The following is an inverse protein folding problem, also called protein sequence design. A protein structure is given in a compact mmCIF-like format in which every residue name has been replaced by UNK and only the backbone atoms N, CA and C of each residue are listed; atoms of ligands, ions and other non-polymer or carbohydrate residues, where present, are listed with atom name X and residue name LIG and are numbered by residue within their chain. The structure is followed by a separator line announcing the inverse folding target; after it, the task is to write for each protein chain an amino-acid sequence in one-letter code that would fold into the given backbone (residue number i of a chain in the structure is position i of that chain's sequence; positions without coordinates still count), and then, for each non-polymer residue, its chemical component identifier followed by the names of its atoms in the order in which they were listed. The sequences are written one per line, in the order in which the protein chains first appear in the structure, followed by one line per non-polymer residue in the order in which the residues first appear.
data_IF_402941248875
#
_entry.id   IF_402941248875
#
_cell.length_a   1.000
_cell.length_b   1.000
_cell.length_c   1.000
_cell.angle_alpha   90.00
_cell.angle_beta   90.00
_cell.angle_gamma   90.00
#
_symmetry.space_group_name_H-M   'P 1'
#
loop_
_entity.id
_entity.type
_entity.pdbx_description
1 polymer ?
#
# COMPACT_ATOMS: atom_id res chain seq x y z
N UNK A 1 29.96 -2.91 42.63
CA UNK A 1 28.94 -2.08 41.90
C UNK A 1 28.13 -1.01 42.23
N UNK A 2 28.06 0.21 41.42
CA UNK A 2 27.08 1.06 42.33
C UNK A 2 26.00 1.05 41.10
N UNK A 3 24.78 0.14 41.76
CA UNK A 3 23.51 -0.14 40.26
C UNK A 3 23.04 1.24 39.76
N UNK A 4 23.13 1.44 38.56
CA UNK A 4 22.20 2.07 38.10
C UNK A 4 20.84 2.22 38.22
N UNK A 5 20.26 3.38 38.82
CA UNK A 5 19.36 3.93 39.23
C UNK A 5 18.25 3.31 37.97
N UNK A 6 16.83 2.67 38.45
CA UNK A 6 16.03 2.53 37.04
C UNK A 6 15.98 3.92 37.28
N UNK A 7 15.40 4.01 35.57
CA UNK A 7 14.51 5.39 34.94
C UNK A 7 13.32 5.41 35.72
N UNK A 8 13.06 6.61 36.02
CA UNK A 8 12.28 7.10 36.36
C UNK A 8 10.52 6.64 35.68
N UNK A 9 9.80 6.24 36.42
CA UNK A 9 8.06 5.97 35.88
C UNK A 9 7.08 6.48 36.19
N UNK A 10 7.77 8.16 36.70
CA UNK A 10 7.24 9.56 36.22
C UNK A 10 6.47 9.70 35.38
N UNK A 11 5.24 10.52 34.95
CA UNK A 11 4.54 10.95 33.75
C UNK A 11 5.63 11.94 32.95
N UNK A 12 5.62 12.45 31.53
CA UNK A 12 6.17 13.23 31.24
C UNK A 12 6.50 14.43 31.98
N UNK A 13 5.40 15.14 32.21
CA UNK A 13 5.40 16.79 33.12
C UNK A 13 5.92 16.46 34.48
N UNK A 14 6.02 15.76 34.80
CA UNK A 14 6.35 15.84 36.26
C UNK A 14 7.83 14.98 36.52
N UNK A 15 8.35 14.32 34.98
CA UNK A 15 9.55 13.83 34.75
C UNK A 15 10.27 15.71 34.41
N UNK A 16 9.88 16.09 33.28
CA UNK A 16 10.40 17.51 33.06
C UNK A 16 10.22 18.20 33.82
N UNK A 17 9.37 18.92 34.69
CA UNK A 17 9.61 19.52 36.05
C UNK A 17 10.07 19.09 37.34
N UNK A 18 10.82 18.32 37.19
CA UNK A 18 11.46 17.52 37.89
C UNK A 18 11.03 17.32 39.66
N UNK A 19 10.12 16.74 39.62
CA UNK A 19 8.75 16.36 40.55
C UNK A 19 8.50 15.15 41.24
N UNK A 20 8.58 14.38 42.09
CA UNK A 20 7.82 13.45 42.46
C UNK A 20 6.53 13.03 41.93
N UNK A 21 6.94 11.95 40.70
CA UNK A 21 5.20 11.29 40.08
C UNK A 21 4.10 10.65 41.47
N UNK A 22 3.01 10.60 41.92
CA UNK A 22 2.28 10.09 42.29
C UNK A 22 1.47 8.74 41.25
N UNK A 23 2.17 8.68 40.04
CA UNK A 23 1.67 7.36 39.27
C UNK A 23 -0.01 7.21 39.11
N UNK A 24 -0.56 8.19 39.69
CA UNK A 24 -2.53 7.92 39.42
C UNK A 24 -2.42 7.57 38.00
N UNK A 25 -3.66 6.37 37.04
CA UNK A 25 -3.83 6.55 35.93
C UNK A 25 -5.02 7.32 35.64
N UNK A 26 -5.66 7.62 34.98
CA UNK A 26 -5.03 8.25 33.43
C UNK A 26 -4.27 9.05 33.64
N UNK A 27 -4.18 10.08 34.39
CA UNK A 27 -3.48 11.37 34.89
C UNK A 27 -3.06 11.57 35.85
N UNK A 28 -1.47 12.15 36.55
CA UNK A 28 -1.43 12.11 38.05
C UNK A 28 -1.94 13.59 38.67
N UNK A 29 -2.19 13.30 40.00
CA UNK A 29 -2.55 14.05 40.52
C UNK A 29 -2.30 15.23 40.95
N UNK A 30 -0.48 15.37 40.95
CA UNK A 30 0.34 16.34 40.87
C UNK A 30 -0.18 17.08 39.71
N UNK A 31 0.09 16.93 38.56
CA UNK A 31 -0.50 17.53 37.31
C UNK A 31 -1.91 17.92 37.14
N UNK A 32 -2.75 17.10 37.96
CA UNK A 32 -4.12 18.08 37.69
C UNK A 32 -4.05 18.89 39.06
N UNK A 33 -3.80 19.14 40.09
CA UNK A 33 -3.37 20.08 41.10
C UNK A 33 -2.84 21.29 40.43
N UNK A 34 -1.76 20.58 39.81
CA UNK A 34 -0.81 22.24 38.81
C UNK A 34 -1.96 22.84 37.79
N UNK A 35 -2.84 22.37 37.68
CA UNK A 35 -3.81 22.75 36.55
C UNK A 35 -3.21 22.26 34.96
N UNK A 36 -2.19 21.63 34.60
CA UNK A 36 -1.59 21.51 33.70
C UNK A 36 -2.16 19.97 32.75
N UNK A 37 -1.97 19.99 31.36
CA UNK A 37 -2.41 18.96 30.80
C UNK A 37 -1.02 17.65 31.21
N UNK A 38 -1.45 16.21 31.54
CA UNK A 38 -0.80 14.92 31.76
C UNK A 38 -0.47 14.63 31.12
N UNK A 39 0.42 14.39 29.95
CA UNK A 39 0.97 14.37 28.90
C UNK A 39 1.08 12.00 29.07
N UNK A 40 0.95 11.86 30.00
CA UNK A 40 1.11 10.76 30.43
C UNK A 40 2.25 10.23 30.76
N UNK A 41 2.68 8.33 30.85
CA UNK A 41 3.77 7.50 31.16
C UNK A 41 4.22 7.03 29.96
N UNK A 42 3.60 7.05 28.78
CA UNK A 42 4.20 6.56 27.86
C UNK A 42 5.43 6.90 27.44
N UNK A 43 6.73 5.99 27.52
CA UNK A 43 7.96 6.60 26.92
C UNK A 43 7.84 6.63 25.55
N UNK A 44 7.66 6.85 24.24
CA UNK A 44 7.66 5.86 23.13
C UNK A 44 9.16 5.65 22.80
N UNK A 45 9.39 4.10 22.80
CA UNK A 45 10.36 3.43 22.65
C UNK A 45 11.01 3.56 21.14
N UNK A 46 11.81 4.44 21.33
CA UNK A 46 12.35 4.46 19.58
C UNK A 46 13.34 3.21 19.60
N UNK A 47 13.38 2.97 18.40
CA UNK A 47 14.48 1.61 17.78
C UNK A 47 15.42 2.65 17.17
N UNK A 48 17.02 2.08 17.56
CA UNK A 48 17.65 3.47 16.86
C UNK A 48 18.64 1.92 16.09
N UNK A 49 18.58 1.96 14.51
CA UNK A 49 18.69 1.03 13.74
C UNK A 49 20.58 2.16 13.44
N UNK A 50 21.90 1.02 14.26
CA UNK A 50 23.02 0.88 14.51
C UNK A 50 23.59 -0.10 13.41
N UNK A 51 24.11 0.72 11.71
CA UNK A 51 24.59 0.20 10.89
C UNK A 51 26.25 0.38 11.09
N UNK A 52 27.10 -0.91 9.78
CA UNK A 52 28.24 -0.64 10.52
C UNK A 52 28.82 0.81 9.68
N UNK A 53 28.23 1.49 8.86
CA UNK A 53 28.40 2.99 8.80
C UNK A 53 28.18 3.68 9.70
N UNK A 54 27.41 3.50 10.92
CA UNK A 54 26.88 4.56 12.32
C UNK A 54 26.76 3.73 13.31
N UNK A 55 28.23 3.13 13.73
CA UNK A 55 28.26 2.09 14.91
C UNK A 55 28.27 3.14 16.03
N UNK A 56 28.58 4.86 16.03
CA UNK A 56 28.32 5.34 16.98
C UNK A 56 27.28 5.96 17.45
N UNK A 57 26.08 5.83 16.30
CA UNK A 57 24.64 6.56 16.52
C UNK A 57 23.89 6.08 18.06
N UNK A 58 23.38 7.69 18.25
CA UNK A 58 22.81 7.69 19.39
C UNK A 58 21.56 7.78 19.47
N UNK A 59 20.57 7.44 20.42
CA UNK A 59 19.01 7.86 20.76
C UNK A 59 18.74 9.79 20.14
N UNK A 60 19.94 10.16 20.88
CA UNK A 60 19.92 11.79 20.26
C UNK A 60 20.11 12.14 18.99
N UNK A 61 20.92 11.39 18.79
CA UNK A 61 21.80 11.92 17.06
C UNK A 61 20.25 11.49 16.14
N UNK A 62 20.02 10.50 16.81
CA UNK A 62 18.62 9.78 15.85
C UNK A 62 17.59 10.72 15.53
N UNK A 63 17.27 11.07 16.71
CA UNK A 63 16.17 11.91 16.85
C UNK A 63 16.40 13.36 16.33
N UNK A 64 17.69 14.06 16.72
CA UNK A 64 17.87 15.13 16.08
C UNK A 64 18.19 15.21 14.36
N UNK A 65 18.62 14.12 13.95
CA UNK A 65 18.87 13.90 12.64
C UNK A 65 17.25 13.89 11.80
N UNK A 66 16.39 12.87 12.40
CA UNK A 66 15.28 13.15 11.98
C UNK A 66 14.35 14.15 11.92
N UNK A 67 14.36 15.29 12.89
CA UNK A 67 14.13 16.51 13.30
C UNK A 67 14.45 17.51 11.65
N UNK A 68 15.67 16.85 11.29
CA UNK A 68 16.22 17.75 10.11
C UNK A 68 16.00 17.73 8.50
N UNK A 69 15.51 16.25 8.66
CA UNK A 69 15.12 15.28 7.57
C UNK A 69 14.18 16.22 6.78
N UNK A 70 14.52 16.32 5.23
CA UNK A 70 13.21 17.18 4.64
C UNK A 70 11.99 16.37 4.93
N UNK A 71 10.85 16.53 4.49
CA UNK A 71 9.71 15.72 4.51
C UNK A 71 9.38 14.23 4.55
N UNK A 72 9.07 13.83 5.87
CA UNK A 72 9.24 12.53 6.40
C UNK A 72 8.55 11.74 4.91
N UNK A 73 9.09 10.34 4.68
CA UNK A 73 8.78 9.81 3.41
C UNK A 73 7.14 9.58 3.55
N UNK A 74 6.35 9.36 4.48
CA UNK A 74 5.09 9.08 4.90
C UNK A 74 3.99 10.89 4.06
N UNK A 75 4.61 11.87 4.78
CA UNK A 75 4.08 13.35 4.09
C UNK A 75 4.30 13.35 2.88
N UNK A 76 5.44 12.93 2.37
CA UNK A 76 5.78 13.37 0.81
C UNK A 76 4.76 12.29 0.28
N UNK A 77 4.37 10.79 0.51
CA UNK A 77 3.65 9.72 0.48
C UNK A 77 2.34 10.01 0.53
N UNK A 78 1.39 11.26 1.48
CA UNK A 78 0.36 11.69 1.67
C UNK A 78 -0.29 12.31 0.65
N UNK A 79 1.07 13.46 0.47
CA UNK A 79 1.32 15.26 -0.37
C UNK A 79 0.63 14.25 -2.00
N UNK A 80 1.85 13.46 -1.91
CA UNK A 80 1.21 13.16 -3.54
C UNK A 80 -0.44 12.16 -3.64
N UNK A 81 -0.72 11.85 -3.09
CA UNK A 81 -1.98 10.95 -2.51
C UNK A 81 -3.11 11.87 -2.89
N UNK A 82 -2.66 12.87 -2.44
CA UNK A 82 -3.84 14.05 -2.55
C UNK A 82 -3.61 14.88 -3.51
N UNK A 83 -2.60 14.84 -3.99
CA UNK A 83 -2.53 15.45 -6.20
C UNK A 83 -3.41 14.86 -6.76
N UNK A 84 -2.72 13.21 -6.89
CA UNK A 84 -4.02 12.19 -7.08
C UNK A 84 -5.43 12.21 -6.91
N UNK A 85 -6.07 12.81 -6.07
CA UNK A 85 -7.25 12.78 -5.44
C UNK A 85 -7.58 14.01 -6.51
N UNK A 86 -7.47 15.28 -6.57
CA UNK A 86 -7.78 15.85 -7.29
C UNK A 86 -7.37 16.26 -8.75
N UNK A 87 -6.15 15.76 -9.21
CA UNK A 87 -6.24 15.37 -10.49
C UNK A 87 -7.15 13.85 -11.00
N UNK A 88 -7.67 12.90 -10.37
CA UNK A 88 -8.53 11.93 -10.80
C UNK A 88 -9.91 13.15 -11.13
N UNK A 89 -10.12 14.22 -10.33
CA UNK A 89 -11.69 15.18 -10.52
C UNK A 89 -11.90 15.56 -11.64
N UNK A 90 -10.14 15.88 -12.44
CA UNK A 90 -10.05 16.72 -13.38
C UNK A 90 -10.10 15.58 -14.64
N UNK A 91 -11.30 16.34 -15.68
CA UNK A 91 -11.34 15.50 -16.88
C UNK A 91 -10.29 15.84 -17.65
N UNK A 92 -9.38 16.75 -17.82
CA UNK A 92 -8.41 17.41 -18.79
C UNK A 92 -7.07 16.61 -17.89
N UNK A 93 -6.84 15.44 -16.98
CA UNK A 93 -5.56 14.77 -16.57
C UNK A 93 -5.13 14.29 -17.25
N UNK A 94 -4.00 14.70 -17.57
CA UNK A 94 -2.79 13.25 -18.38
C UNK A 94 -2.81 12.02 -17.74
N UNK A 95 -3.13 11.02 -18.31
CA UNK A 95 -3.05 10.17 -18.17
C UNK A 95 -1.84 9.56 -17.32
N UNK A 96 -0.52 9.50 -18.57
CA UNK A 96 0.74 8.97 -18.31
C UNK A 96 1.57 9.67 -16.79
N UNK A 97 1.05 10.82 -16.84
CA UNK A 97 1.78 11.85 -15.56
C UNK A 97 0.66 11.21 -14.10
N UNK A 98 -0.14 10.95 -14.14
CA UNK A 98 -1.03 10.31 -13.20
C UNK A 98 -0.42 9.14 -12.43
N UNK A 99 -0.40 8.43 -13.65
CA UNK A 99 0.09 6.80 -13.64
C UNK A 99 1.03 6.86 -12.78
N UNK A 100 2.57 7.66 -13.63
CA UNK A 100 3.55 7.57 -12.97
C UNK A 100 3.79 8.33 -11.83
N UNK A 101 2.76 9.57 -11.07
CA UNK A 101 2.68 9.79 -10.29
C UNK A 101 2.31 8.71 -8.95
N UNK A 102 0.98 7.98 -9.18
CA UNK A 102 1.04 6.54 -8.31
C UNK A 102 1.76 6.28 -8.19
N UNK A 103 2.65 5.56 -9.27
CA UNK A 103 3.90 4.64 -9.29
C UNK A 103 5.08 5.30 -7.85
N UNK A 104 5.15 6.58 -7.74
CA UNK A 104 6.15 7.09 -6.85
C UNK A 104 5.66 6.99 -5.59
N UNK A 105 3.96 6.68 -5.20
CA UNK A 105 3.49 6.67 -4.41
C UNK A 105 3.90 5.21 -3.63
N UNK A 106 3.91 4.08 -4.34
CA UNK A 106 4.09 2.67 -4.48
C UNK A 106 5.08 2.78 -4.23
N UNK A 107 6.34 3.21 -4.90
CA UNK A 107 8.20 3.25 -4.98
C UNK A 107 8.41 2.93 -2.84
N UNK A 108 9.29 2.10 -2.81
CA UNK A 108 9.85 1.62 -1.37
C UNK A 108 8.76 1.23 -0.53
N UNK A 109 7.52 1.22 -1.04
CA UNK A 109 6.16 0.31 -0.10
C UNK A 109 6.29 -0.78 -0.89
N UNK A 110 5.73 -1.56 -1.78
CA UNK A 110 5.57 -2.37 -2.55
C UNK A 110 6.52 -2.76 -3.79
N UNK A 111 7.34 -1.90 -4.16
CA UNK A 111 8.60 -2.15 -4.86
C UNK A 111 9.91 -2.65 -4.05
N UNK A 112 9.80 -3.81 -4.37
CA UNK A 112 11.13 -4.45 -3.64
C UNK A 112 12.85 -3.72 -3.99
N UNK A 113 13.43 -3.32 -2.80
CA UNK A 113 14.68 -2.93 -3.24
C UNK A 113 15.56 -4.08 -3.33
N UNK A 114 15.88 -3.78 -4.71
CA UNK A 114 16.64 -5.20 -5.36
C UNK A 114 17.79 -4.74 -5.32
N UNK A 115 18.98 -4.97 -4.87
CA UNK A 115 20.62 -4.45 -5.56
C UNK A 115 21.27 -5.83 -5.77
N UNK A 116 20.56 -6.89 -6.53
CA UNK A 116 20.68 -7.38 -7.29
C UNK A 116 21.08 -7.32 -8.76
N UNK A 117 22.31 -6.73 -9.06
CA UNK A 117 22.36 -6.58 -10.36
C UNK A 117 21.90 -7.98 -11.87
N UNK A 118 21.07 -7.98 -12.34
CA UNK A 118 20.55 -8.69 -13.53
C UNK A 118 19.45 -9.77 -13.26
N UNK A 119 18.62 -9.63 -12.03
CA UNK A 119 17.07 -9.86 -11.76
C UNK A 119 16.13 -8.70 -12.05
N UNK A 120 15.40 -8.98 -13.32
CA UNK A 120 14.26 -8.02 -12.92
C UNK A 120 12.84 -8.80 -12.57
N UNK A 121 12.60 -8.40 -10.81
CA UNK A 121 11.67 -9.19 -10.52
C UNK A 121 10.73 -9.29 -11.16
N UNK A 122 10.01 -10.43 -11.89
CA UNK A 122 8.79 -11.19 -12.59
C UNK A 122 7.43 -9.84 -12.13
N UNK A 123 7.64 -10.17 -10.95
CA UNK A 123 5.97 -9.68 -9.78
C UNK A 123 5.83 -8.31 -10.21
N UNK A 124 7.02 -7.48 -10.39
CA UNK A 124 6.67 -5.73 -10.06
C UNK A 124 6.60 -5.54 -11.52
N UNK A 125 7.29 -6.14 -12.80
CA UNK A 125 6.85 -5.45 -13.97
C UNK A 125 5.53 -4.99 -14.31
N UNK A 126 4.85 -5.50 -13.99
CA UNK A 126 3.01 -5.08 -14.33
C UNK A 126 2.54 -3.63 -14.11
N UNK A 127 3.49 -3.03 -12.90
CA UNK A 127 3.66 -1.35 -12.13
C UNK A 127 4.36 -0.71 -13.63
N UNK A 128 5.86 -1.11 -14.49
CA UNK A 128 6.41 -0.69 -15.28
C UNK A 128 5.36 -0.94 -16.34
N UNK A 129 4.34 -1.36 -16.78
CA UNK A 129 3.94 -1.88 -18.00
C UNK A 129 2.89 -0.28 -17.59
N UNK A 130 2.22 -0.54 -16.45
CA UNK A 130 1.28 0.77 -16.36
C UNK A 130 1.74 2.26 -16.63
N UNK A 131 3.18 2.38 -15.71
CA UNK A 131 4.06 3.43 -16.12
C UNK A 131 3.79 4.29 -17.73
N UNK A 132 3.73 2.78 -18.41
CA UNK A 132 3.79 3.78 -19.69
C UNK A 132 2.53 3.20 -21.00
N UNK A 133 1.55 3.22 -20.39
CA UNK A 133 0.10 3.47 -20.94
C UNK A 133 0.16 4.93 -21.15
N UNK A 134 -0.74 4.99 -22.23
CA UNK A 134 -1.03 6.69 -22.56
C UNK A 134 -2.41 6.66 -22.70
N UNK A 135 -3.08 5.79 -22.78
CA UNK A 135 -4.65 5.94 -23.19
C UNK A 135 -5.59 6.04 -22.25
N UNK A 136 -6.14 6.63 -21.90
CA UNK A 136 -7.43 7.26 -20.71
C UNK A 136 -7.95 5.82 -20.30
N UNK A 137 -7.94 5.95 -18.88
CA UNK A 137 -9.16 4.61 -18.85
C UNK A 137 -9.52 5.13 -16.96
N UNK A 138 -10.65 5.30 -16.90
CA UNK A 138 -11.22 6.13 -15.06
C UNK A 138 -10.95 4.73 -14.52
N UNK A 139 -11.10 3.20 -14.84
CA UNK A 139 -10.74 2.10 -13.94
C UNK A 139 -9.54 2.00 -13.86
N UNK A 140 -8.46 2.43 -14.64
CA UNK A 140 -7.20 1.88 -13.94
C UNK A 140 -6.92 3.13 -12.97
N UNK A 141 -7.41 4.51 -13.48
CA UNK A 141 -6.68 5.26 -12.83
C UNK A 141 -7.75 5.32 -11.36
N UNK A 142 -8.60 5.40 -11.09
CA UNK A 142 -9.31 5.11 -10.04
C UNK A 142 -8.89 3.71 -8.97
N UNK A 143 -8.25 2.79 -9.69
CA UNK A 143 -7.99 1.92 -9.11
C UNK A 143 -6.66 1.70 -8.66
N UNK A 144 -5.64 2.72 -9.32
CA UNK A 144 -4.25 3.30 -8.76
C UNK A 144 -4.71 3.89 -7.83
N UNK A 145 -5.65 5.07 -7.68
CA UNK A 145 -5.73 5.75 -6.31
C UNK A 145 -6.21 5.05 -5.03
N UNK A 146 -7.10 3.90 -5.27
CA UNK A 146 -7.59 3.03 -4.32
C UNK A 146 -6.23 2.40 -4.02
N UNK A 147 -5.54 1.85 -4.60
CA UNK A 147 -4.07 0.98 -4.40
C UNK A 147 -3.09 2.09 -3.37
N UNK A 148 -2.79 3.17 -3.78
CA UNK A 148 -1.90 3.80 -3.37
C UNK A 148 -2.36 4.27 -1.60
N UNK A 149 -3.57 4.68 -1.93
CA UNK A 149 -4.32 4.82 -0.66
C UNK A 149 -4.64 3.81 0.74
N UNK A 150 -4.76 2.57 0.35
CA UNK A 150 -4.35 1.00 0.95
C UNK A 150 -2.65 0.86 0.74
N UNK A 151 -2.08 1.09 0.66
CA UNK A 151 -0.79 0.78 0.68
C UNK A 151 -0.13 1.76 1.84
N UNK A 152 -0.84 3.34 1.68
CA UNK A 152 -0.08 4.19 2.68
C UNK A 152 -1.00 3.76 4.34
N UNK A 153 -2.33 3.44 4.29
CA UNK A 153 -2.84 2.83 5.30
C UNK A 153 -2.09 1.43 5.67
N UNK A 154 -1.58 0.76 5.20
CA UNK A 154 -0.83 -0.68 5.08
C UNK A 154 0.48 -0.11 5.79
N UNK A 155 1.47 0.66 5.72
CA UNK A 155 2.69 1.04 6.39
C UNK A 155 2.18 1.75 7.86
N UNK A 156 0.95 1.59 8.28
CA UNK A 156 0.61 2.61 9.32
C UNK A 156 0.45 4.30 9.64
N UNK A 157 0.49 4.79 8.43
CA UNK A 157 -0.17 6.30 8.48
C UNK A 157 -1.03 6.09 8.96
N UNK A 158 -1.35 6.80 10.20
CA UNK A 158 -2.68 7.35 10.76
C UNK A 158 -3.68 8.08 10.12
N UNK A 159 -3.20 8.51 8.84
CA UNK A 159 -3.84 9.41 7.97
C UNK A 159 -5.10 9.39 7.01
N UNK A 160 -5.14 7.74 6.79
CA UNK A 160 -6.45 7.34 6.25
C UNK A 160 -6.80 6.32 6.66
N UNK A 161 -8.56 6.57 6.84
CA UNK A 161 -9.59 5.71 8.12
C UNK A 161 -9.16 4.25 6.73
N UNK A 162 -9.63 2.94 7.46
CA UNK A 162 -10.41 1.72 6.89
C UNK A 162 -11.36 2.09 5.41
N UNK A 163 -12.39 2.79 6.39
CA UNK A 163 -13.81 3.24 5.57
C UNK A 163 -13.20 3.92 4.36
N UNK A 164 -12.93 4.97 4.46
CA UNK A 164 -11.91 5.55 3.29
C UNK A 164 -11.56 5.37 2.31
N UNK A 165 -10.70 3.62 2.42
CA UNK A 165 -9.75 2.70 1.64
C UNK A 165 -10.96 2.01 0.74
N UNK A 166 -12.18 1.19 1.76
CA UNK A 166 -13.16 1.06 1.00
C UNK A 166 -14.06 1.33 0.32
N UNK A 167 -13.96 3.20 0.59
CA UNK A 167 -15.02 4.02 0.09
C UNK A 167 -14.07 3.74 -1.73
N UNK A 168 -12.80 3.95 -1.44
CA UNK A 168 -12.13 4.03 -2.91
C UNK A 168 -12.30 3.16 -3.90
N UNK A 169 -12.09 2.06 -3.13
CA UNK A 169 -12.02 0.47 -3.86
C UNK A 169 -13.13 0.36 -4.42
N UNK A 170 -14.41 0.72 -3.48
CA UNK A 170 -15.47 0.43 -4.39
C UNK A 170 -15.90 1.20 -5.48
N UNK A 171 -15.48 2.63 -5.62
CA UNK A 171 -15.65 3.29 -6.45
C UNK A 171 -14.84 3.14 -8.01
N UNK A 172 -13.39 2.51 -7.82
CA UNK A 172 -12.82 1.86 -8.78
C UNK A 172 -13.53 0.19 -9.35
N UNK A 173 -14.35 -0.08 -8.09
CA UNK A 173 -14.70 -1.42 -8.60
C UNK A 173 -15.80 -0.90 -9.39
N UNK A 174 -16.83 0.18 -9.07
CA UNK A 174 -17.47 0.44 -10.29
C UNK A 174 -16.86 0.29 -11.47
N UNK A 175 -16.20 1.27 -11.28
CA UNK A 175 -15.33 1.55 -13.08
C UNK A 175 -14.72 0.71 -13.71
N UNK A 176 -14.51 -0.55 -12.89
CA UNK A 176 -14.22 -1.74 -13.90
C UNK A 176 -15.27 -2.21 -14.12
N UNK A 177 -16.31 -2.54 -13.70
CA UNK A 177 -17.66 -3.46 -13.65
C UNK A 177 -18.29 -2.46 -14.96
N UNK A 178 -18.38 -1.23 -15.02
CA UNK A 178 -18.61 -0.08 -16.28
C UNK A 178 -18.17 -0.54 -17.22
N UNK A 179 -16.61 -0.65 -17.50
CA UNK A 179 -15.77 -0.94 -18.33
C UNK A 179 -16.41 -2.45 -18.86
N UNK A 180 -16.47 -3.41 -18.24
CA UNK A 180 -16.53 -4.94 -18.58
C UNK A 180 -18.04 -4.73 -19.62
N UNK A 181 -18.76 -4.12 -18.59
CA UNK A 181 -20.44 -3.70 -19.36
C UNK A 181 -20.40 -3.39 -20.67
N UNK A 182 -19.51 -2.69 -20.92
CA UNK A 182 -19.08 -1.46 -22.77
C UNK A 182 -18.40 -2.47 -23.12
N UNK A 183 -17.67 -3.68 -23.00
CA UNK A 183 -16.95 -4.45 -23.61
C UNK A 183 -15.52 -4.25 -23.70
N UNK A 184 -15.05 -3.63 -22.67
CA UNK A 184 -13.98 -2.80 -22.75
C UNK A 184 -12.73 -3.62 -22.22
N UNK A 185 -13.14 -4.56 -21.65
CA UNK A 185 -12.45 -5.76 -20.99
C UNK A 185 -11.72 -6.19 -21.21
N UNK A 186 -11.26 -6.63 -22.78
CA UNK A 186 -10.24 -6.67 -23.31
C UNK A 186 -8.78 -6.23 -23.34
N UNK A 187 -9.25 -4.73 -22.92
CA UNK A 187 -8.00 -3.37 -22.78
C UNK A 187 -7.17 -3.70 -21.65
N UNK A 188 -6.09 -3.18 -22.22
CA UNK A 188 -4.75 -3.48 -21.56
C UNK A 188 -5.01 -2.17 -19.90
N UNK A 189 -6.02 -1.42 -19.94
CA UNK A 189 -5.98 -0.76 -18.89
C UNK A 189 -7.26 -1.32 -18.33
N UNK A 190 -8.37 -1.68 -18.16
CA UNK A 190 -8.99 -2.90 -17.80
C UNK A 190 -8.51 -3.58 -17.05
N UNK A 191 -7.56 -4.46 -17.93
CA UNK A 191 -6.44 -5.75 -16.84
C UNK A 191 -6.02 -4.93 -16.15
N UNK A 192 -5.14 -4.00 -16.09
CA UNK A 192 -4.33 -3.46 -15.50
C UNK A 192 -5.14 -2.90 -13.90
N UNK A 193 -6.09 -2.28 -14.30
CA UNK A 193 -7.47 -1.96 -13.19
C UNK A 193 -7.66 -3.19 -12.21
N UNK A 194 -7.66 -4.59 -13.29
CA UNK A 194 -8.53 -5.49 -12.44
C UNK A 194 -7.35 -6.42 -11.49
N UNK A 195 -5.91 -6.35 -12.10
CA UNK A 195 -4.62 -6.78 -11.34
C UNK A 195 -4.43 -5.72 -9.78
N UNK A 196 -4.52 -4.28 -10.11
CA UNK A 196 -4.39 -3.24 -9.21
C UNK A 196 -5.45 -3.94 -7.64
N UNK A 197 -6.81 -4.01 -8.56
CA UNK A 197 -7.97 -4.10 -7.01
C UNK A 197 -7.75 -5.60 -6.44
N UNK A 198 -7.26 -6.55 -7.42
CA UNK A 198 -7.01 -7.97 -7.01
C UNK A 198 -5.70 -7.96 -5.69
N UNK A 199 -5.13 -7.00 -6.12
CA UNK A 199 -3.71 -6.85 -5.77
C UNK A 199 -4.01 -5.77 -3.87
N UNK A 200 -5.06 -5.03 -4.28
CA UNK A 200 -6.02 -4.35 -2.74
C UNK A 200 -6.64 -5.39 -2.04
N UNK A 201 -7.46 -6.18 -2.21
CA UNK A 201 -7.68 -7.45 -1.47
C UNK A 201 -7.21 -8.24 -0.46
N UNK A 202 -5.64 -8.37 -1.12
CA UNK A 202 -5.02 -9.23 -0.08
C UNK A 202 -4.73 -7.94 1.05
N UNK A 203 -4.73 -6.98 1.45
CA UNK A 203 -4.64 -6.20 1.97
C UNK A 203 -5.98 -6.14 3.05
N UNK A 204 -7.04 -5.91 2.13
CA UNK A 204 -8.69 -5.08 2.76
C UNK A 204 -9.62 -6.02 3.32
N UNK A 205 -9.71 -7.31 2.77
CA UNK A 205 -10.36 -8.40 2.79
C UNK A 205 -9.68 -9.68 2.77
N UNK A 206 -8.66 -9.76 3.63
CA UNK A 206 -8.03 -10.96 4.42
C UNK A 206 -8.80 -12.37 4.59
N UNK A 207 -10.31 -12.39 5.16
CA UNK A 207 -10.52 -13.21 5.97
C UNK A 207 -11.92 -13.62 4.48
N UNK A 208 -12.25 -12.53 3.42
CA UNK A 208 -13.29 -12.95 2.63
C UNK A 208 -13.09 -13.73 1.17
N UNK A 209 -14.06 -14.37 0.80
CA UNK A 209 -13.51 -14.93 -0.12
C UNK A 209 -13.41 -14.03 -1.86
N UNK A 210 -13.28 -12.75 -1.71
CA UNK A 210 -13.29 -11.42 -2.37
C UNK A 210 -12.23 -11.78 -3.76
N UNK A 211 -10.89 -12.06 -2.95
CA UNK A 211 -9.43 -12.76 -4.10
C UNK A 211 -9.53 -13.91 -5.21
N UNK A 212 -10.61 -14.86 -4.17
CA UNK A 212 -11.22 -15.87 -5.18
C UNK A 212 -11.83 -15.87 -6.34
N UNK A 213 -13.00 -14.18 -6.68
CA UNK A 213 -13.90 -14.15 -7.40
C UNK A 213 -13.06 -13.46 -8.63
N UNK A 214 -12.22 -12.25 -8.13
CA UNK A 214 -11.27 -12.15 -9.12
C UNK A 214 -10.58 -12.76 -9.45
N UNK A 215 -10.07 -13.68 -9.00
CA UNK A 215 -8.71 -14.81 -9.76
C UNK A 215 -10.07 -15.86 -10.49
N UNK A 216 -10.75 -16.28 -10.08
CA UNK A 216 -11.76 -16.78 -10.77
C UNK A 216 -12.36 -15.89 -12.60
N UNK A 217 -12.34 -14.32 -12.39
CA UNK A 217 -13.07 -13.36 -13.43
C UNK A 217 -11.05 -13.86 -14.08
N UNK A 218 -10.68 -13.36 -13.35
CA UNK A 218 -9.08 -12.97 -14.42
C UNK A 218 -8.86 -14.67 -14.95
N UNK A 219 -9.14 -15.92 -14.64
CA UNK A 219 -9.04 -17.29 -14.72
C UNK A 219 -10.04 -17.23 -16.15
N UNK A 220 -11.50 -16.83 -16.19
CA UNK A 220 -11.98 -16.68 -17.36
C UNK A 220 -11.46 -15.56 -18.38
N UNK A 221 -11.03 -14.78 -17.85
CA UNK A 221 -10.20 -13.60 -19.13
C UNK A 221 -9.42 -14.13 -19.82
N UNK A 222 -8.09 -15.08 -19.38
CA UNK A 222 -7.41 -15.67 -19.78
C UNK A 222 -7.62 -16.80 -20.79
N UNK A 223 -8.83 -17.62 -20.08
CA UNK A 223 -9.26 -18.61 -21.29
C UNK A 223 -9.95 -17.79 -22.74
N UNK A 224 -10.18 -16.77 -22.29
CA UNK A 224 -11.15 -16.82 -23.76
C UNK A 224 -10.75 -15.55 -24.59
N UNK A 225 -9.86 -14.95 -24.09
CA UNK A 225 -9.11 -13.81 -24.69
C UNK A 225 -7.99 -14.39 -25.75
N UNK A 226 -8.63 -13.94 -27.02
CA UNK A 226 -7.63 -14.49 -28.18
C UNK A 226 -6.27 -13.42 -28.24
N UNK A 227 -4.88 -14.19 -28.55
CA UNK A 227 -4.06 -13.28 -28.30
C UNK A 227 -3.39 -13.50 -29.58
N UNK A 228 -4.04 -13.38 -30.65
CA UNK A 228 -3.08 -13.49 -31.91
C UNK A 228 -2.40 -12.25 -32.52
N UNK A 229 -2.22 -11.26 -31.64
CA UNK A 229 -1.29 -10.34 -31.51
C UNK A 229 -0.84 -9.95 -29.51
N UNK A 230 -0.18 -10.09 -29.23
CA UNK A 230 0.00 -9.62 -28.03
C UNK A 230 0.63 -8.15 -27.66
N UNK A 231 -0.65 -7.69 -27.17
CA UNK A 231 0.40 -6.00 -26.69
C UNK A 231 1.76 -6.12 -26.18
N UNK A 232 2.70 -4.93 -26.15
CA UNK A 232 4.12 -4.78 -25.15
C UNK A 232 3.63 -4.93 -23.94
N UNK A 233 2.50 -4.83 -23.41
CA UNK A 233 2.09 -4.65 -22.27
C UNK A 233 1.53 -6.17 -21.58
N UNK A 234 0.97 -7.51 -22.39
CA UNK A 234 0.41 -8.43 -21.89
C UNK A 234 1.24 -9.28 -21.27
N UNK A 235 2.53 -9.39 -21.83
CA UNK A 235 3.39 -10.35 -20.80
C UNK A 235 3.98 -9.98 -19.72
N UNK A 236 3.77 -9.17 -19.55
CA UNK A 236 4.04 -8.27 -18.04
C UNK A 236 2.20 -8.36 -17.28
N UNK A 237 1.69 -8.00 -17.42
CA UNK A 237 0.18 -8.04 -16.90
C UNK A 237 0.20 -9.61 -16.87
N UNK A 238 0.12 -10.56 -17.91
CA UNK A 238 -0.43 -12.00 -17.65
C UNK A 238 0.50 -12.67 -17.00
N UNK A 239 1.65 -12.39 -16.68
CA UNK A 239 2.56 -13.07 -15.15
C UNK A 239 1.79 -12.37 -14.19
N UNK A 240 1.47 -11.35 -13.53
CA UNK A 240 0.29 -11.17 -12.75
C UNK A 240 -0.48 -11.66 -12.43
N UNK A 241 -1.18 -11.69 -13.60
CA UNK A 241 -2.57 -12.55 -13.48
C UNK A 241 -2.53 -14.01 -12.77
N UNK A 242 -1.46 -14.83 -13.89
CA UNK A 242 -1.13 -16.11 -13.33
C UNK A 242 -0.64 -16.42 -12.00
N UNK A 243 -0.08 -15.19 -11.22
CA UNK A 243 0.20 -15.04 -9.82
C UNK A 243 -1.05 -15.00 -8.64
N UNK A 244 -1.71 -14.22 -9.49
CA UNK A 244 -2.90 -13.88 -8.82
C UNK A 244 -3.67 -15.17 -8.59
N UNK A 245 -4.12 -15.77 -9.82
CA UNK A 245 -4.60 -17.03 -10.06
C UNK A 245 -4.20 -18.49 -9.17
N UNK A 246 -2.58 -18.30 -9.15
CA UNK A 246 -2.02 -19.07 -7.76
C UNK A 246 -2.31 -19.01 -6.65
N UNK A 247 -2.46 -17.61 -6.61
CA UNK A 247 -2.69 -17.34 -4.69
C UNK A 247 -4.29 -18.02 -4.44
N UNK A 248 -5.31 -17.73 -5.46
CA UNK A 248 -6.09 -18.13 -5.36
C UNK A 248 -6.86 -19.42 -5.65
N UNK A 249 -5.92 -20.10 -6.16
CA UNK A 249 -5.98 -21.87 -5.95
C UNK A 249 -5.59 -21.70 -4.99
N UNK A 250 -4.62 -21.80 -4.46
CA UNK A 250 -4.02 -21.98 -3.16
C UNK A 250 -4.89 -21.92 -1.98
N UNK A 251 -5.43 -20.79 -1.69
CA UNK A 251 -6.03 -20.27 -0.92
C UNK A 251 -7.53 -21.34 -0.68
N UNK A 252 -7.99 -21.84 -1.75
CA UNK A 252 -9.27 -22.40 -2.09
C UNK A 252 -9.05 -23.91 -1.83
N UNK A 253 -7.68 -24.43 -1.80
CA UNK A 253 -7.72 -26.17 -2.60
C UNK A 253 -8.34 -26.27 -3.38
N UNK A 254 -8.48 -25.52 -4.84
CA UNK A 254 -8.74 -25.94 -6.34
C UNK A 254 -7.95 -24.94 -7.18
N UNK A 255 -7.03 -25.47 -8.07
CA UNK A 255 -6.88 -25.08 -9.11
C UNK A 255 -7.82 -24.64 -10.20
N UNK A 256 -7.08 -23.37 -10.63
CA UNK A 256 -7.97 -22.28 -11.96
C UNK A 256 -7.36 -23.11 -13.38
N UNK A 257 -7.88 -23.56 -14.20
CA UNK A 257 -7.66 -23.67 -15.60
C UNK A 257 -7.85 -22.20 -16.40
N UNK A 258 -6.25 -22.29 -17.04
CA UNK A 258 -5.72 -21.14 -17.55
C UNK A 258 -5.90 -21.13 -19.25
N UNK A 259 -5.85 -22.03 -19.43
CA UNK A 259 -5.83 -22.27 -20.70
C UNK A 259 -7.20 -23.21 -20.72
N UNK A 260 -8.06 -22.72 -22.11
CA UNK A 260 -9.12 -23.29 -22.79
C UNK A 260 -9.21 -24.83 -22.41
N UNK A 261 -9.75 -25.58 -21.86
CA UNK A 261 -9.44 -27.34 -21.83
C UNK A 261 -9.93 -27.57 -23.06
N UNK A 262 -8.84 -28.51 -23.46
CA UNK A 262 -9.56 -29.92 -24.56
C UNK A 262 -10.54 -30.45 -23.71
N UNK A 263 -11.51 -30.56 -24.70
CA UNK A 263 -13.05 -31.53 -24.30
C UNK A 263 -12.49 -32.49 -23.81
N UNK A 264 -12.37 -32.88 -22.77
CA UNK A 264 -12.45 -33.96 -21.92
C UNK A 264 -13.82 -34.38 -22.24
N UNK A 265 -14.10 -35.30 -23.47
CA UNK A 265 -15.24 -36.11 -24.13
C UNK A 265 -14.44 -37.70 -22.82
N UNK A 266 -15.46 -37.55 -22.01
CA UNK A 266 -15.84 -38.56 -21.32
C UNK A 266 -17.49 -38.86 -21.14
#
# INVERSE_FOLDING_TARGET
MVGVAGRSKACLDCKRRRVKCDLTEPRCLRCSRAKIHCQGYKLETIWVNRTLEQPGLTAAAAIAGAARLPQSPGQRRLHLLNQLKLECASPARDPLQFRCRALQVLDGIYTPYLSLEGAYPSAVLWLEAIGEMKEGCDALDQSLLAFCAIQIRVVGENSISYDDTVQLYNHALRNVIEDLAQGKGAREETLAAIIALSTCELFLFVKDQSLSIHAHGISEILRHRDVMQPSRYWDRLVVRMCLICIVGGLTHGRALALAPGECTMH
#
